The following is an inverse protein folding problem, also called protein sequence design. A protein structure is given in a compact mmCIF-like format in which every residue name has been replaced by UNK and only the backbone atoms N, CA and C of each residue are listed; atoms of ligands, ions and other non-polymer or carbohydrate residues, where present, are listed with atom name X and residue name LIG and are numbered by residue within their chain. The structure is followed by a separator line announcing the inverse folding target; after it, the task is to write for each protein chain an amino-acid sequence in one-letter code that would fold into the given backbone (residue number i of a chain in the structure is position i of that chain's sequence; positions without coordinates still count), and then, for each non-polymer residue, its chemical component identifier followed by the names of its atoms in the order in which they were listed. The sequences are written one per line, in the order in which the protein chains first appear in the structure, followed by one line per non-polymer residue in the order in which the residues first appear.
data_IF_182562446839
#
_entry.id   IF_182562446839
#
_cell.length_a   1.000
_cell.length_b   1.000
_cell.length_c   1.000
_cell.angle_alpha   90.00
_cell.angle_beta   90.00
_cell.angle_gamma   90.00
#
_symmetry.space_group_name_H-M   'P 1'
#
loop_
_entity.id
_entity.type
_entity.pdbx_description
1 polymer ?
#
# COMPACT_ATOMS: atom_id res chain seq x y z
N UNK A 2 -15.27 23.72 30.11
CA UNK A 2 -14.38 24.33 29.11
C UNK A 2 -13.42 23.32 28.49
N UNK A 3 -12.50 22.81 29.29
CA UNK A 3 -11.53 21.78 28.88
C UNK A 3 -10.50 22.34 27.90
N UNK A 4 -10.64 23.61 27.51
CA UNK A 4 -9.67 24.27 26.66
C UNK A 4 -8.73 25.18 27.43
N UNK A 5 -8.90 25.30 28.74
CA UNK A 5 -8.08 26.18 29.56
C UNK A 5 -6.82 25.48 30.07
N UNK A 6 -6.50 24.30 29.56
CA UNK A 6 -5.31 23.59 29.97
C UNK A 6 -4.95 22.54 28.94
N UNK A 7 -3.71 22.04 29.05
CA UNK A 7 -3.29 20.93 28.20
C UNK A 7 -4.16 19.70 28.48
N UNK A 8 -4.48 18.96 27.42
CA UNK A 8 -5.47 17.89 27.50
C UNK A 8 -4.92 16.55 27.05
N UNK A 9 -5.29 15.49 27.79
CA UNK A 9 -5.12 14.13 27.29
C UNK A 9 -5.96 13.87 26.06
N UNK A 10 -7.22 14.28 26.08
CA UNK A 10 -8.17 13.95 25.01
C UNK A 10 -8.96 15.19 24.62
N UNK A 11 -8.56 15.90 23.56
CA UNK A 11 -9.33 17.09 23.15
C UNK A 11 -10.66 16.79 22.51
N UNK A 12 -10.83 15.60 21.93
CA UNK A 12 -12.09 15.20 21.30
C UNK A 12 -12.79 14.15 22.15
N UNK A 13 -14.09 14.04 21.97
CA UNK A 13 -14.86 13.01 22.68
C UNK A 13 -14.74 11.68 21.94
N UNK A 14 -15.21 10.62 22.58
CA UNK A 14 -15.04 9.28 22.00
C UNK A 14 -15.64 9.28 20.61
N UNK A 15 -16.82 9.88 20.45
CA UNK A 15 -17.49 9.84 19.14
C UNK A 15 -16.69 10.68 18.13
N UNK A 16 -16.05 11.77 18.58
CA UNK A 16 -15.27 12.65 17.68
C UNK A 16 -14.02 11.90 17.21
N UNK A 17 -13.37 11.15 18.09
CA UNK A 17 -12.17 10.36 17.71
C UNK A 17 -12.58 9.28 16.72
N UNK A 18 -13.73 8.65 16.94
CA UNK A 18 -14.18 7.54 16.09
C UNK A 18 -14.69 8.05 14.74
N UNK A 19 -15.07 9.32 14.65
CA UNK A 19 -15.48 9.90 13.36
C UNK A 19 -14.24 10.38 12.61
N UNK A 20 -13.16 10.64 13.35
CA UNK A 20 -11.88 11.03 12.73
C UNK A 20 -11.22 9.74 12.22
N UNK A 21 -11.36 8.65 12.97
CA UNK A 21 -10.70 7.41 12.57
C UNK A 21 -11.41 6.76 11.39
N UNK A 22 -12.74 6.72 11.40
CA UNK A 22 -13.45 6.09 10.29
C UNK A 22 -13.30 6.89 9.01
N UNK A 23 -13.23 8.22 9.11
CA UNK A 23 -12.97 9.03 7.92
C UNK A 23 -11.60 8.71 7.34
N UNK A 24 -10.59 8.59 8.20
CA UNK A 24 -9.25 8.25 7.73
C UNK A 24 -9.25 6.88 7.05
N UNK A 25 -9.91 5.90 7.67
CA UNK A 25 -9.94 4.55 7.11
C UNK A 25 -10.67 4.52 5.78
N UNK A 26 -11.80 5.22 5.68
CA UNK A 26 -12.56 5.18 4.42
C UNK A 26 -11.82 5.88 3.31
N UNK A 27 -11.11 6.98 3.60
CA UNK A 27 -10.30 7.64 2.59
C UNK A 27 -9.18 6.71 2.13
N UNK A 28 -8.53 6.02 3.07
CA UNK A 28 -7.47 5.09 2.70
C UNK A 28 -8.00 3.96 1.82
N UNK A 29 -9.16 3.40 2.19
CA UNK A 29 -9.73 2.31 1.41
C UNK A 29 -10.14 2.78 0.01
N UNK A 30 -10.68 4.00 -0.08
CA UNK A 30 -11.09 4.54 -1.37
C UNK A 30 -9.91 4.93 -2.26
N UNK A 31 -8.75 5.23 -1.68
CA UNK A 31 -7.63 5.71 -2.46
C UNK A 31 -6.47 4.74 -2.58
N UNK A 32 -6.55 3.55 -2.00
CA UNK A 32 -5.47 2.57 -2.05
C UNK A 32 -5.81 1.47 -3.05
N UNK A 33 -4.85 1.15 -3.92
CA UNK A 33 -5.04 0.10 -4.92
C UNK A 33 -4.24 -1.16 -4.62
N UNK A 34 -3.12 -1.05 -3.90
CA UNK A 34 -2.31 -2.21 -3.59
C UNK A 34 -2.91 -3.18 -2.60
N UNK A 35 -3.80 -2.70 -1.73
CA UNK A 35 -4.48 -3.56 -0.78
C UNK A 35 -5.47 -4.50 -1.44
N UNK A 36 -5.82 -4.26 -2.71
CA UNK A 36 -6.73 -5.09 -3.45
C UNK A 36 -6.02 -6.19 -4.24
N UNK A 37 -4.70 -6.10 -4.38
CA UNK A 37 -3.91 -7.11 -5.09
C UNK A 37 -2.87 -7.76 -4.20
N UNK A 38 -2.70 -7.28 -2.96
CA UNK A 38 -1.70 -7.83 -2.06
C UNK A 38 -2.38 -8.45 -0.84
N UNK A 39 -1.76 -9.50 -0.32
CA UNK A 39 -2.20 -10.12 0.91
C UNK A 39 -1.51 -9.46 2.10
N UNK A 40 -2.26 -9.24 3.17
CA UNK A 40 -1.79 -8.51 4.34
C UNK A 40 -1.32 -9.51 5.38
N UNK A 41 -0.12 -9.30 5.91
CA UNK A 41 0.41 -10.17 6.96
C UNK A 41 -0.10 -9.68 8.31
N UNK A 42 -1.40 -9.36 8.37
CA UNK A 42 -2.05 -8.98 9.60
C UNK A 42 -1.54 -7.67 10.19
N UNK A 43 -2.31 -7.08 11.10
CA UNK A 43 -1.79 -5.96 11.90
C UNK A 43 -0.86 -6.49 12.99
N UNK A 44 0.44 -6.29 12.80
CA UNK A 44 1.41 -6.87 13.73
C UNK A 44 1.47 -6.12 15.04
N UNK A 45 1.23 -4.82 15.03
CA UNK A 45 1.33 -4.02 16.24
C UNK A 45 2.37 -2.93 16.12
N UNK A 46 2.19 -1.84 16.86
CA UNK A 46 3.13 -0.73 16.81
C UNK A 46 4.49 -1.10 17.39
N UNK A 47 4.56 -2.12 18.25
CA UNK A 47 5.83 -2.52 18.83
C UNK A 47 6.74 -3.28 17.89
N UNK A 48 6.21 -3.76 16.76
CA UNK A 48 7.01 -4.49 15.80
C UNK A 48 7.75 -3.50 14.90
N UNK A 49 9.07 -3.63 14.85
CA UNK A 49 9.91 -2.71 14.09
C UNK A 49 10.63 -3.36 12.91
N UNK A 50 10.98 -4.64 13.00
CA UNK A 50 11.66 -5.33 11.90
C UNK A 50 10.96 -6.65 11.62
N UNK A 51 10.92 -7.03 10.36
CA UNK A 51 10.28 -8.27 9.94
C UNK A 51 11.20 -9.04 8.99
N UNK A 52 11.14 -10.37 8.97
CA UNK A 52 11.94 -11.13 8.01
C UNK A 52 11.44 -10.94 6.59
N UNK A 53 12.38 -10.70 5.68
CA UNK A 53 12.09 -10.52 4.27
C UNK A 53 12.17 -11.81 3.46
N UNK A 54 12.51 -12.93 4.10
CA UNK A 54 12.69 -14.21 3.44
C UNK A 54 11.80 -15.26 4.11
N UNK A 55 11.93 -16.50 3.64
CA UNK A 55 11.21 -17.63 4.20
C UNK A 55 12.18 -18.55 4.94
N UNK A 56 11.74 -19.06 6.08
CA UNK A 56 12.61 -19.89 6.91
C UNK A 56 12.82 -21.25 6.25
N UNK A 57 14.08 -21.56 5.93
CA UNK A 57 14.42 -22.83 5.29
C UNK A 57 14.70 -23.91 6.33
N UNK A 58 15.66 -23.67 7.21
CA UNK A 58 15.99 -24.61 8.26
C UNK A 58 17.35 -25.25 8.09
N UNK A 59 18.33 -24.77 8.84
CA UNK A 59 19.69 -25.30 8.81
C UNK A 59 20.27 -25.26 7.40
N UNK A 69 27.66 -32.43 17.13
CA UNK A 69 28.70 -31.71 17.85
C UNK A 69 29.85 -32.63 18.21
N UNK A 70 31.07 -32.10 18.15
CA UNK A 70 32.28 -32.86 18.45
C UNK A 70 33.09 -32.08 19.49
N UNK A 71 32.76 -32.28 20.77
CA UNK A 71 33.44 -31.61 21.88
C UNK A 71 33.47 -30.10 21.70
N UNK A 72 32.42 -29.55 21.08
CA UNK A 72 32.34 -28.13 20.82
C UNK A 72 30.89 -27.77 20.52
N UNK A 73 30.40 -26.72 21.17
CA UNK A 73 29.03 -26.27 20.93
C UNK A 73 28.93 -25.61 19.56
N UNK A 74 27.74 -25.70 18.97
CA UNK A 74 27.45 -25.10 17.67
C UNK A 74 26.76 -23.76 17.85
N UNK A 75 27.05 -22.83 16.95
CA UNK A 75 26.41 -21.52 16.93
C UNK A 75 25.49 -21.46 15.73
N UNK A 76 24.19 -21.29 15.98
CA UNK A 76 23.19 -21.22 14.93
C UNK A 76 22.69 -19.79 14.79
N UNK A 77 22.83 -19.23 13.59
CA UNK A 77 22.32 -17.92 13.26
C UNK A 77 21.34 -18.02 12.09
N UNK A 78 20.21 -17.33 12.21
CA UNK A 78 19.20 -17.38 11.16
C UNK A 78 19.76 -16.85 9.84
N UNK A 79 19.52 -17.60 8.77
CA UNK A 79 19.93 -17.16 7.44
C UNK A 79 18.96 -16.17 6.82
N UNK A 80 17.78 -16.00 7.42
CA UNK A 80 16.81 -15.04 6.91
C UNK A 80 17.32 -13.62 7.09
N UNK A 81 17.06 -12.79 6.09
CA UNK A 81 17.36 -11.37 6.17
C UNK A 81 16.20 -10.63 6.79
N UNK A 82 16.50 -9.57 7.52
CA UNK A 82 15.48 -8.77 8.19
C UNK A 82 15.50 -7.34 7.65
N UNK A 83 14.32 -6.73 7.59
CA UNK A 83 14.20 -5.35 7.15
C UNK A 83 13.27 -4.60 8.09
N UNK A 84 13.57 -3.32 8.30
CA UNK A 84 12.78 -2.48 9.20
C UNK A 84 11.56 -1.92 8.47
N UNK A 85 10.46 -1.79 9.21
CA UNK A 85 9.18 -1.35 8.65
C UNK A 85 9.15 0.17 8.57
N UNK A 86 8.97 0.73 7.38
CA UNK A 86 8.87 2.20 7.26
C UNK A 86 7.54 2.73 7.75
N UNK A 87 7.57 4.00 8.14
CA UNK A 87 6.39 4.73 8.62
C UNK A 87 6.15 5.91 7.69
N UNK A 88 4.92 6.04 7.21
CA UNK A 88 4.50 7.16 6.37
C UNK A 88 3.47 7.97 7.16
N UNK A 89 3.71 9.27 7.28
CA UNK A 89 2.87 10.12 8.12
C UNK A 89 2.64 11.46 7.44
N UNK A 90 1.54 12.11 7.84
CA UNK A 90 1.19 13.44 7.37
C UNK A 90 0.50 14.20 8.50
N UNK A 91 0.91 15.46 8.70
CA UNK A 91 0.43 16.26 9.82
C UNK A 91 -0.68 17.20 9.37
N UNK A 92 -1.63 17.46 10.26
CA UNK A 92 -2.63 18.50 10.08
C UNK A 92 -2.95 19.14 11.42
N UNK A 93 -3.72 20.22 11.39
CA UNK A 93 -3.98 21.02 12.58
C UNK A 93 -5.48 21.29 12.73
N UNK A 94 -5.94 21.36 13.98
CA UNK A 94 -7.31 21.68 14.30
C UNK A 94 -7.34 22.87 15.25
N UNK A 95 -8.17 23.86 14.94
CA UNK A 95 -8.35 25.01 15.79
C UNK A 95 -9.14 24.64 17.04
N UNK A 96 -8.78 25.26 18.16
CA UNK A 96 -9.44 24.96 19.43
C UNK A 96 -10.85 25.53 19.48
N UNK A 97 -11.07 26.71 18.88
CA UNK A 97 -12.41 27.27 18.85
C UNK A 97 -13.36 26.42 18.03
N UNK A 98 -12.87 25.80 16.96
CA UNK A 98 -13.71 24.88 16.19
C UNK A 98 -14.08 23.65 17.00
N UNK A 99 -13.15 23.13 17.81
CA UNK A 99 -13.48 21.99 18.67
C UNK A 99 -14.49 22.40 19.74
N UNK A 100 -14.30 23.58 20.32
CA UNK A 100 -15.29 24.08 21.29
C UNK A 100 -16.65 24.24 20.63
N UNK A 101 -16.68 24.74 19.39
CA UNK A 101 -17.93 24.82 18.65
C UNK A 101 -18.51 23.43 18.41
N UNK A 102 -17.74 22.43 18.04
CA UNK A 102 -18.38 21.10 17.92
C UNK A 102 -19.18 20.76 19.18
N UNK A 103 -18.54 20.72 20.35
CA UNK A 103 -19.19 20.26 21.62
C UNK A 103 -20.32 21.14 22.15
N UNK A 104 -20.09 22.45 22.37
CA UNK A 104 -21.10 23.33 23.00
C UNK A 104 -22.29 23.61 22.07
N UNK A 105 -22.06 23.77 20.77
CA UNK A 105 -23.15 24.00 19.79
C UNK A 105 -23.74 22.66 19.37
N UNK A 106 -23.05 21.56 19.68
CA UNK A 106 -23.53 20.19 19.33
C UNK A 106 -23.56 20.04 17.81
N UNK A 107 -22.58 20.62 17.13
CA UNK A 107 -22.55 20.63 15.66
C UNK A 107 -21.44 19.68 15.21
N UNK A 108 -21.55 19.02 14.04
CA UNK A 108 -20.55 18.05 13.62
C UNK A 108 -19.18 18.70 13.52
N UNK A 109 -18.10 17.92 13.61
CA UNK A 109 -16.75 18.49 13.41
C UNK A 109 -16.31 18.27 11.98
N UNK A 110 -15.62 19.24 11.39
CA UNK A 110 -15.05 19.19 10.05
C UNK A 110 -13.74 18.40 10.09
N UNK A 111 -13.65 17.36 9.27
CA UNK A 111 -12.47 16.49 9.25
C UNK A 111 -11.84 16.52 7.87
N UNK A 112 -11.97 17.66 7.18
CA UNK A 112 -11.42 17.78 5.84
C UNK A 112 -9.90 17.70 5.84
N UNK A 113 -9.27 18.31 6.85
CA UNK A 113 -7.81 18.23 6.95
C UNK A 113 -7.35 16.79 7.16
N UNK A 114 -8.06 16.04 8.00
CA UNK A 114 -7.74 14.64 8.19
C UNK A 114 -7.90 13.84 6.91
N UNK A 115 -8.98 14.11 6.16
CA UNK A 115 -9.20 13.41 4.90
C UNK A 115 -8.08 13.70 3.91
N UNK A 116 -7.66 14.96 3.81
CA UNK A 116 -6.56 15.30 2.92
C UNK A 116 -5.25 14.65 3.32
N UNK A 117 -4.96 14.64 4.63
CA UNK A 117 -3.75 13.99 5.11
C UNK A 117 -3.78 12.49 4.82
N UNK A 118 -4.93 11.85 5.02
CA UNK A 118 -5.05 10.43 4.73
C UNK A 118 -4.87 10.15 3.25
N UNK A 119 -5.42 11.01 2.38
CA UNK A 119 -5.25 10.84 0.94
C UNK A 119 -3.78 10.95 0.54
N UNK A 120 -3.07 11.93 1.10
CA UNK A 120 -1.66 12.08 0.78
C UNK A 120 -0.85 10.88 1.27
N UNK A 121 -1.15 10.40 2.48
CA UNK A 121 -0.43 9.25 3.01
C UNK A 121 -0.73 7.99 2.19
N UNK A 122 -1.96 7.82 1.72
CA UNK A 122 -2.31 6.69 0.87
C UNK A 122 -1.64 6.78 -0.49
N UNK A 123 -1.48 7.98 -1.05
CA UNK A 123 -0.71 8.12 -2.28
C UNK A 123 0.75 7.74 -2.07
N UNK A 124 1.33 8.16 -0.95
CA UNK A 124 2.72 7.79 -0.65
C UNK A 124 2.87 6.29 -0.46
N UNK A 125 1.88 5.64 0.16
CA UNK A 125 1.95 4.19 0.35
C UNK A 125 1.98 3.47 -0.99
N UNK A 126 1.12 3.88 -1.92
CA UNK A 126 1.10 3.24 -3.23
C UNK A 126 2.39 3.51 -4.01
N UNK A 127 2.93 4.73 -3.88
CA UNK A 127 4.21 5.04 -4.51
C UNK A 127 5.31 4.13 -3.98
N UNK A 128 5.35 3.94 -2.66
CA UNK A 128 6.36 3.06 -2.07
C UNK A 128 6.16 1.60 -2.47
N UNK A 129 4.91 1.18 -2.63
CA UNK A 129 4.64 -0.21 -3.00
C UNK A 129 5.10 -0.48 -4.43
N UNK A 130 4.74 0.41 -5.36
CA UNK A 130 5.06 0.16 -6.77
C UNK A 130 6.54 0.44 -7.08
N UNK A 131 7.11 1.47 -6.50
CA UNK A 131 8.54 1.76 -6.64
C UNK A 131 9.16 1.88 -5.26
N UNK A 132 10.36 1.31 -5.11
CA UNK A 132 11.01 1.35 -3.82
C UNK A 132 11.65 2.69 -3.55
N UNK A 133 12.83 2.68 -2.94
CA UNK A 133 13.52 3.93 -2.59
C UNK A 133 14.94 3.95 -3.13
N UNK A 134 15.59 2.79 -3.20
CA UNK A 134 16.91 2.60 -3.82
C UNK A 134 18.02 3.21 -2.98
N UNK A 135 17.67 3.89 -1.89
CA UNK A 135 18.65 4.41 -0.95
C UNK A 135 18.43 3.92 0.48
N UNK A 136 17.22 3.44 0.81
CA UNK A 136 16.95 2.76 2.07
C UNK A 136 16.80 1.26 1.91
N UNK A 137 17.06 0.71 0.72
CA UNK A 137 17.04 -0.72 0.50
C UNK A 137 15.70 -1.31 0.11
N UNK A 138 14.65 -0.50 0.01
CA UNK A 138 13.32 -1.01 -0.29
C UNK A 138 13.12 -1.15 -1.79
N UNK A 139 12.55 -2.26 -2.20
CA UNK A 139 12.23 -2.55 -3.59
C UNK A 139 10.72 -2.48 -3.84
N UNK A 140 10.36 -2.31 -5.11
CA UNK A 140 8.97 -2.25 -5.51
C UNK A 140 8.64 -3.29 -6.56
N UNK A 141 7.37 -3.30 -6.96
CA UNK A 141 6.92 -4.24 -7.97
C UNK A 141 7.54 -3.95 -9.33
N UNK A 142 7.85 -2.68 -9.62
CA UNK A 142 8.39 -2.28 -10.90
C UNK A 142 9.90 -2.14 -10.89
N UNK A 143 10.57 -2.39 -9.75
CA UNK A 143 12.01 -2.23 -9.66
C UNK A 143 12.69 -3.45 -9.04
N UNK A 144 11.97 -4.56 -8.84
CA UNK A 144 12.56 -5.74 -8.22
C UNK A 144 13.49 -6.44 -9.20
N UNK A 145 14.56 -7.03 -8.66
CA UNK A 145 15.51 -7.81 -9.44
C UNK A 145 14.98 -9.22 -9.61
N UNK A 146 14.96 -9.71 -10.85
CA UNK A 146 14.42 -11.02 -11.15
C UNK A 146 13.05 -11.00 -11.78
N UNK A 147 12.47 -9.81 -11.91
CA UNK A 147 11.09 -9.75 -12.44
C UNK A 147 11.15 -10.24 -13.89
N UNK A 148 9.99 -10.59 -14.46
CA UNK A 148 9.98 -11.02 -15.87
C UNK A 148 9.47 -9.84 -16.69
N UNK A 149 10.22 -9.43 -17.70
CA UNK A 149 9.82 -8.21 -18.45
C UNK A 149 9.50 -8.59 -19.89
N UNK A 150 8.34 -8.17 -20.37
CA UNK A 150 7.93 -8.52 -21.76
C UNK A 150 7.94 -7.26 -22.61
N UNK A 151 8.46 -7.28 -23.86
CA UNK A 151 8.32 -6.12 -24.75
C UNK A 151 6.87 -5.66 -24.84
N UNK A 152 6.69 -4.35 -24.91
CA UNK A 152 5.37 -3.78 -25.04
C UNK A 152 4.88 -3.87 -26.49
N UNK A 153 3.58 -3.75 -26.66
CA UNK A 153 2.99 -3.80 -28.00
C UNK A 153 2.12 -2.59 -28.24
N UNK A 154 1.77 -2.38 -29.51
CA UNK A 154 0.91 -1.27 -29.88
C UNK A 154 -0.49 -1.47 -29.30
N UNK A 155 -0.85 -0.65 -28.31
CA UNK A 155 -2.15 -0.75 -27.67
C UNK A 155 -3.26 -0.05 -28.44
N UNK A 156 -2.91 0.76 -29.45
CA UNK A 156 -3.93 1.43 -30.24
C UNK A 156 -4.71 0.43 -31.10
N UNK A 157 -4.02 -0.60 -31.59
CA UNK A 157 -4.69 -1.61 -32.40
C UNK A 157 -5.66 -2.41 -31.53
N UNK A 158 -6.79 -2.86 -32.08
CA UNK A 158 -7.74 -3.63 -31.28
C UNK A 158 -7.19 -5.00 -30.89
N UNK A 159 -6.96 -5.20 -29.59
CA UNK A 159 -6.42 -6.44 -29.10
C UNK A 159 -4.94 -6.42 -28.78
N UNK A 160 -4.26 -5.29 -28.98
CA UNK A 160 -2.85 -5.22 -28.65
C UNK A 160 -2.58 -5.41 -27.17
N UNK A 161 -3.38 -4.74 -26.33
CA UNK A 161 -3.26 -4.95 -24.89
C UNK A 161 -3.57 -6.37 -24.49
N UNK A 162 -4.59 -6.97 -25.12
CA UNK A 162 -4.92 -8.36 -24.82
C UNK A 162 -3.76 -9.28 -25.17
N UNK A 163 -3.14 -9.08 -26.34
CA UNK A 163 -1.99 -9.91 -26.73
C UNK A 163 -0.79 -9.69 -25.82
N UNK A 164 -0.55 -8.44 -25.38
CA UNK A 164 0.52 -8.19 -24.43
C UNK A 164 0.28 -8.92 -23.11
N UNK A 165 -0.97 -8.90 -22.61
CA UNK A 165 -1.28 -9.63 -21.38
C UNK A 165 -1.16 -11.14 -21.59
N UNK A 166 -1.53 -11.64 -22.76
CA UNK A 166 -1.39 -13.07 -23.03
C UNK A 166 0.08 -13.48 -23.02
N UNK A 167 0.93 -12.67 -23.66
CA UNK A 167 2.36 -12.97 -23.65
C UNK A 167 2.94 -12.90 -22.24
N UNK A 168 2.53 -11.89 -21.47
CA UNK A 168 2.98 -11.77 -20.09
C UNK A 168 2.54 -12.97 -19.27
N UNK A 169 1.29 -13.39 -19.44
CA UNK A 169 0.77 -14.53 -18.70
C UNK A 169 1.52 -15.81 -19.06
N UNK A 170 1.80 -16.01 -20.36
CA UNK A 170 2.49 -17.22 -20.78
C UNK A 170 3.91 -17.26 -20.23
N UNK A 171 4.63 -16.14 -20.28
CA UNK A 171 5.99 -16.15 -19.76
C UNK A 171 6.01 -16.26 -18.24
N UNK A 172 5.04 -15.64 -17.55
CA UNK A 172 4.93 -15.83 -16.12
C UNK A 172 4.54 -17.26 -15.76
N UNK A 173 3.83 -17.94 -16.66
CA UNK A 173 3.51 -19.35 -16.47
C UNK A 173 4.75 -20.24 -16.61
N UNK A 174 5.65 -19.87 -17.51
CA UNK A 174 6.78 -20.73 -17.86
C UNK A 174 7.74 -20.99 -16.69
N UNK A 175 7.57 -20.29 -15.57
CA UNK A 175 8.37 -20.54 -14.38
C UNK A 175 7.55 -21.10 -13.22
N UNK A 176 6.34 -21.58 -13.48
CA UNK A 176 5.63 -22.27 -12.39
C UNK A 176 4.76 -21.35 -11.58
N UNK A 177 4.48 -20.16 -12.12
CA UNK A 177 3.60 -19.20 -11.43
C UNK A 177 2.37 -19.04 -12.30
N UNK A 178 1.24 -19.57 -11.84
CA UNK A 178 -0.05 -19.41 -12.55
C UNK A 178 -0.96 -18.71 -11.56
N UNK A 179 -2.07 -19.34 -11.20
CA UNK A 179 -2.91 -18.77 -10.13
C UNK A 179 -3.80 -17.67 -10.64
N UNK A 180 -4.61 -17.03 -9.78
CA UNK A 180 -5.38 -15.88 -10.23
C UNK A 180 -4.34 -14.82 -10.56
N UNK A 181 -4.56 -14.07 -11.63
CA UNK A 181 -3.58 -13.02 -12.03
C UNK A 181 -4.19 -11.65 -11.74
N UNK A 182 -3.33 -10.69 -11.40
CA UNK A 182 -3.80 -9.34 -11.13
C UNK A 182 -3.00 -8.36 -11.98
N UNK A 183 -3.70 -7.51 -12.72
CA UNK A 183 -3.06 -6.56 -13.63
C UNK A 183 -3.32 -5.15 -13.13
N UNK A 184 -2.25 -4.35 -13.07
CA UNK A 184 -2.33 -2.95 -12.69
C UNK A 184 -1.69 -2.13 -13.79
N UNK A 185 -2.43 -1.15 -14.31
CA UNK A 185 -1.99 -0.38 -15.47
C UNK A 185 -1.92 1.10 -15.15
N UNK A 186 -1.02 1.80 -15.84
CA UNK A 186 -0.89 3.23 -15.71
C UNK A 186 -2.10 3.93 -16.33
N UNK A 187 -2.35 5.18 -15.95
CA UNK A 187 -3.49 5.90 -16.56
C UNK A 187 -3.39 6.02 -18.07
N UNK A 188 -2.17 6.18 -18.61
CA UNK A 188 -2.02 6.32 -20.05
C UNK A 188 -2.29 5.02 -20.81
N UNK A 189 -2.09 3.87 -20.17
CA UNK A 189 -2.52 2.59 -20.73
C UNK A 189 -4.01 2.36 -20.53
N UNK A 190 -4.52 2.75 -19.36
CA UNK A 190 -5.94 2.55 -19.06
C UNK A 190 -6.84 3.41 -19.94
N UNK A 191 -6.36 4.56 -20.40
CA UNK A 191 -7.13 5.43 -21.28
C UNK A 191 -7.02 5.02 -22.75
N UNK A 192 -6.57 3.80 -23.01
CA UNK A 192 -6.49 3.28 -24.37
C UNK A 192 -7.35 2.03 -24.56
N UNK A 193 -8.27 1.76 -23.63
CA UNK A 193 -9.19 0.63 -23.74
C UNK A 193 -10.58 1.08 -24.19
N UNK A 194 -10.65 2.06 -25.09
CA UNK A 194 -11.91 2.67 -25.50
C UNK A 194 -12.63 1.90 -26.59
N UNK A 195 -12.08 0.77 -27.06
CA UNK A 195 -12.73 0.01 -28.12
C UNK A 195 -14.08 -0.53 -27.70
N UNK A 196 -14.35 -0.62 -26.40
CA UNK A 196 -15.61 -1.14 -25.90
C UNK A 196 -15.45 -1.83 -24.58
N UNK A 197 -15.94 -3.07 -24.49
CA UNK A 197 -15.76 -3.87 -23.30
C UNK A 197 -14.47 -4.67 -23.32
N UNK A 198 -13.39 -4.04 -23.81
CA UNK A 198 -12.12 -4.73 -23.93
C UNK A 198 -11.48 -4.98 -22.57
N UNK A 199 -11.83 -4.20 -21.56
CA UNK A 199 -11.33 -4.48 -20.21
C UNK A 199 -11.94 -5.77 -19.67
N UNK A 200 -13.18 -6.07 -20.06
CA UNK A 200 -13.85 -7.27 -19.58
C UNK A 200 -13.32 -8.55 -20.21
N UNK A 201 -12.66 -8.47 -21.37
CA UNK A 201 -12.00 -9.65 -21.93
C UNK A 201 -10.57 -9.81 -21.42
N UNK A 202 -10.05 -8.83 -20.68
CA UNK A 202 -8.81 -9.02 -19.95
C UNK A 202 -9.06 -9.43 -18.51
N UNK A 203 -10.20 -9.04 -17.92
CA UNK A 203 -10.57 -9.53 -16.60
C UNK A 203 -10.90 -11.03 -16.60
N UNK A 204 -11.13 -11.63 -17.76
CA UNK A 204 -11.34 -13.07 -17.84
C UNK A 204 -10.03 -13.85 -17.82
N UNK A 205 -8.90 -13.18 -18.12
CA UNK A 205 -7.58 -13.75 -17.91
C UNK A 205 -6.98 -13.34 -16.58
N UNK A 206 -7.43 -12.22 -16.01
CA UNK A 206 -6.97 -11.73 -14.70
C UNK A 206 -8.20 -11.90 -13.80
N UNK A 207 -8.20 -12.97 -13.01
CA UNK A 207 -9.35 -13.27 -12.16
C UNK A 207 -9.36 -12.36 -10.94
N UNK A 208 -8.18 -11.94 -10.47
CA UNK A 208 -8.14 -11.06 -9.30
C UNK A 208 -8.56 -9.63 -9.65
N UNK A 209 -8.32 -9.21 -10.88
CA UNK A 209 -8.82 -7.93 -11.35
C UNK A 209 -7.81 -7.11 -12.14
N UNK A 210 -8.33 -6.21 -12.97
CA UNK A 210 -7.54 -5.22 -13.69
C UNK A 210 -7.83 -3.86 -13.07
N UNK A 211 -6.79 -3.18 -12.62
CA UNK A 211 -6.92 -1.94 -11.88
C UNK A 211 -6.06 -0.85 -12.52
N UNK A 212 -6.38 0.39 -12.18
CA UNK A 212 -5.64 1.56 -12.63
C UNK A 212 -4.90 2.16 -11.45
N UNK A 213 -3.62 2.47 -11.66
CA UNK A 213 -2.77 3.10 -10.65
C UNK A 213 -2.16 4.36 -11.21
N UNK A 214 -2.37 5.47 -10.51
CA UNK A 214 -1.81 6.75 -10.92
C UNK A 214 -0.34 6.90 -10.56
N UNK A 215 0.20 6.04 -9.68
CA UNK A 215 1.62 6.13 -9.36
C UNK A 215 2.50 5.60 -10.47
N UNK A 216 1.98 4.67 -11.27
CA UNK A 216 2.74 4.15 -12.41
C UNK A 216 3.04 5.26 -13.40
N UNK A 217 4.28 5.33 -13.86
CA UNK A 217 4.76 6.40 -14.72
C UNK A 217 4.92 5.91 -16.15
N UNK A 218 4.60 6.79 -17.10
CA UNK A 218 4.80 6.47 -18.50
C UNK A 218 3.84 5.40 -19.01
N UNK A 219 4.30 4.67 -20.02
CA UNK A 219 3.51 3.64 -20.68
C UNK A 219 3.91 2.29 -20.07
N UNK A 220 3.45 2.06 -18.84
CA UNK A 220 3.90 0.90 -18.08
C UNK A 220 2.73 0.24 -17.37
N UNK A 221 2.84 -1.07 -17.18
CA UNK A 221 1.88 -1.86 -16.44
C UNK A 221 2.56 -3.05 -15.81
N UNK A 222 1.82 -3.77 -14.98
CA UNK A 222 2.38 -4.90 -14.23
C UNK A 222 1.32 -5.99 -14.12
N UNK A 223 1.77 -7.24 -14.19
CA UNK A 223 0.94 -8.41 -13.96
C UNK A 223 1.61 -9.24 -12.88
N UNK A 224 0.87 -9.58 -11.83
CA UNK A 224 1.42 -10.28 -10.67
C UNK A 224 0.64 -11.57 -10.44
N UNK A 225 1.37 -12.62 -10.09
CA UNK A 225 0.75 -13.89 -9.67
C UNK A 225 0.54 -13.79 -8.16
N UNK A 226 -0.71 -13.54 -7.77
CA UNK A 226 -1.01 -13.27 -6.37
C UNK A 226 -0.87 -14.53 -5.52
N UNK A 227 -0.73 -14.32 -4.22
CA UNK A 227 -0.53 -15.40 -3.28
C UNK A 227 0.41 -15.03 -2.15
N UNK A 228 0.13 -15.53 -0.95
CA UNK A 228 0.99 -15.22 0.19
C UNK A 228 2.40 -15.78 0.00
N UNK A 229 2.53 -16.88 -0.73
CA UNK A 229 3.85 -17.48 -0.95
C UNK A 229 4.73 -16.65 -1.87
N UNK A 230 4.15 -15.73 -2.65
CA UNK A 230 4.89 -14.91 -3.59
C UNK A 230 5.18 -13.51 -3.08
N UNK A 231 4.20 -12.86 -2.45
CA UNK A 231 4.39 -11.48 -2.00
C UNK A 231 3.35 -11.15 -0.95
N UNK A 232 3.77 -10.42 0.08
CA UNK A 232 2.91 -9.99 1.17
C UNK A 232 3.10 -8.50 1.43
N UNK A 233 2.18 -7.94 2.20
CA UNK A 233 2.25 -6.55 2.66
C UNK A 233 2.16 -6.59 4.18
N UNK A 234 3.31 -6.55 4.84
CA UNK A 234 3.36 -6.60 6.30
C UNK A 234 3.00 -5.24 6.88
N UNK A 235 1.86 -5.15 7.54
CA UNK A 235 1.36 -3.91 8.09
C UNK A 235 1.58 -3.97 9.60
N UNK A 236 2.59 -3.24 10.09
CA UNK A 236 2.81 -3.19 11.52
C UNK A 236 1.63 -2.53 12.22
N UNK A 237 1.12 -1.44 11.65
CA UNK A 237 -0.03 -0.74 12.20
C UNK A 237 -0.78 -0.08 11.05
N UNK A 238 -2.11 -0.16 11.10
CA UNK A 238 -2.92 0.40 10.04
C UNK A 238 -2.97 1.92 10.15
N UNK A 239 -3.41 2.56 9.06
CA UNK A 239 -3.49 4.02 9.02
C UNK A 239 -4.41 4.52 10.12
N UNK A 240 -3.90 5.44 10.94
CA UNK A 240 -4.63 5.93 12.11
C UNK A 240 -4.16 7.35 12.41
N UNK A 241 -4.98 8.09 13.15
CA UNK A 241 -4.71 9.48 13.50
C UNK A 241 -4.37 9.56 14.98
N UNK A 242 -3.30 10.31 15.29
CA UNK A 242 -2.78 10.42 16.64
C UNK A 242 -2.53 11.88 17.01
N UNK A 243 -2.68 12.20 18.28
CA UNK A 243 -2.53 13.56 18.79
C UNK A 243 -1.07 13.82 19.12
N UNK A 244 -0.53 14.92 18.58
CA UNK A 244 0.91 15.19 18.74
C UNK A 244 1.13 16.13 19.92
N UNK A 245 0.07 16.46 20.67
CA UNK A 245 0.19 17.35 21.85
C UNK A 245 -0.17 18.77 21.49
N UNK A 246 -0.81 19.51 22.40
CA UNK A 246 -1.28 20.88 22.10
C UNK A 246 -0.09 21.78 21.82
N UNK A 247 -0.27 22.78 20.96
CA UNK A 247 0.85 23.64 20.55
C UNK A 247 0.71 24.98 21.25
N UNK A 248 -0.03 25.89 20.64
CA UNK A 248 -0.26 27.20 21.27
C UNK A 248 -1.78 27.30 21.28
N UNK A 249 -2.39 26.47 22.12
CA UNK A 249 -3.86 26.42 22.22
C UNK A 249 -4.41 25.58 21.08
N UNK A 250 -3.64 25.37 19.99
CA UNK A 250 -4.19 24.66 18.82
C UNK A 250 -3.83 23.18 18.95
N UNK A 251 -4.41 22.30 18.14
CA UNK A 251 -4.27 20.87 18.31
C UNK A 251 -3.72 20.22 17.05
N UNK A 252 -2.45 19.81 17.03
CA UNK A 252 -1.92 19.09 15.87
C UNK A 252 -2.12 17.59 15.95
N UNK A 253 -2.49 17.00 14.81
CA UNK A 253 -2.70 15.58 14.70
C UNK A 253 -1.86 15.05 13.54
N UNK A 254 -1.64 13.73 13.54
CA UNK A 254 -0.82 13.08 12.54
C UNK A 254 -1.50 11.80 12.09
N UNK A 255 -1.68 11.65 10.78
CA UNK A 255 -2.15 10.41 10.18
C UNK A 255 -0.94 9.59 9.78
N UNK A 256 -0.79 8.42 10.38
CA UNK A 256 0.42 7.62 10.23
C UNK A 256 0.06 6.17 9.96
N UNK A 257 0.94 5.48 9.22
CA UNK A 257 0.81 4.07 8.93
C UNK A 257 2.19 3.47 8.74
N UNK A 258 2.41 2.29 9.33
CA UNK A 258 3.69 1.60 9.24
C UNK A 258 3.50 0.30 8.47
N UNK A 259 4.19 0.17 7.34
CA UNK A 259 4.01 -1.02 6.53
C UNK A 259 5.20 -1.22 5.61
N UNK A 260 5.36 -2.46 5.16
CA UNK A 260 6.45 -2.87 4.28
C UNK A 260 5.92 -3.87 3.26
N UNK A 261 6.56 -3.90 2.09
CA UNK A 261 6.22 -4.85 1.04
C UNK A 261 7.29 -5.92 0.97
N UNK A 262 6.88 -7.19 1.01
CA UNK A 262 7.79 -8.32 1.01
C UNK A 262 7.58 -9.11 -0.27
N UNK A 263 8.61 -9.13 -1.12
CA UNK A 263 8.59 -9.88 -2.38
C UNK A 263 9.49 -11.11 -2.19
N UNK A 264 8.88 -12.28 -2.04
CA UNK A 264 9.63 -13.50 -1.78
C UNK A 264 9.93 -14.27 -3.06
N UNK A 265 9.12 -14.10 -4.10
CA UNK A 265 9.34 -14.72 -5.40
C UNK A 265 9.34 -13.61 -6.44
N UNK A 266 10.49 -12.98 -6.67
CA UNK A 266 10.54 -11.84 -7.59
C UNK A 266 10.23 -12.18 -9.04
N UNK A 267 10.19 -13.47 -9.40
CA UNK A 267 9.86 -13.89 -10.76
C UNK A 267 8.37 -14.16 -10.92
N UNK A 268 7.55 -13.81 -9.94
CA UNK A 268 6.10 -13.83 -10.06
C UNK A 268 5.54 -12.48 -10.52
N UNK A 269 6.42 -11.55 -10.87
CA UNK A 269 6.05 -10.20 -11.28
C UNK A 269 6.51 -10.01 -12.72
N UNK A 270 5.63 -9.46 -13.56
CA UNK A 270 5.92 -9.27 -14.98
C UNK A 270 5.50 -7.85 -15.37
N UNK A 271 6.48 -7.00 -15.68
CA UNK A 271 6.19 -5.63 -16.06
C UNK A 271 6.15 -5.51 -17.59
N UNK A 272 5.40 -4.53 -18.06
CA UNK A 272 5.20 -4.33 -19.49
C UNK A 272 6.14 -3.26 -20.03
#
# INVERSE_FOLDING_TARGET
MPDFLGHAENPLREEEWARLNETVIQVARRSLVGRRILDIYGPLGAGVQTVPYDEFQGVSPGAVDIVGEQETAMVFTDARKFKTIPIIYKDFLLHWRDIEAARTHNMPLDVSAAAGAAALCAQQEDELIFYGDARLGYEGLMTANGRLTVPLGDWTSPGGGFQAIVEATRKLNEQGHFGPYAVVLSPRLYSQLHRGGEIETIRQLASDGVYQSNRLRGESGVVVSTGRENMDLAVSMDMVAAYLGASRMNHPFRVLEALLLRIKHPDAICTLEGAGATERR
#
